data_IF_407966344982
#
_entry.id   IF_407966344982
#
_cell.length_a   1.000
_cell.length_b   1.000
_cell.length_c   1.000
_cell.angle_alpha   90.00
_cell.angle_beta   90.00
_cell.angle_gamma   90.00
#
_symmetry.space_group_name_H-M   'P 1'
#
loop_
_entity.id
_entity.type
_entity.pdbx_description
1 polymer ?
#
# COMPACT_ATOMS: atom_id res chain seq x y z
N UNK A 1 -29.03 -1.32 17.97
CA UNK A 1 -27.71 -1.19 18.90
C UNK A 1 -26.54 -1.83 18.15
N UNK A 2 -25.20 -0.73 17.90
CA UNK A 2 -25.39 0.26 17.85
C UNK A 2 -24.81 0.55 16.19
N UNK A 3 -24.97 1.42 15.59
CA UNK A 3 -24.33 1.82 14.32
C UNK A 3 -23.32 2.60 14.48
N UNK A 4 -22.14 2.04 15.22
CA UNK A 4 -20.68 3.01 15.53
C UNK A 4 -19.86 1.62 14.76
N UNK A 5 -20.18 2.52 13.18
CA UNK A 5 -19.82 1.72 12.15
C UNK A 5 -17.83 1.26 12.19
N UNK A 6 -18.14 -0.23 11.80
CA UNK A 6 -16.79 -0.73 11.52
C UNK A 6 -15.32 -0.36 11.74
N UNK A 7 -14.40 0.18 12.52
CA UNK A 7 -13.28 1.31 12.60
C UNK A 7 -12.93 0.13 13.11
N UNK A 8 -11.75 -0.52 12.42
CA UNK A 8 -10.69 -1.14 13.17
C UNK A 8 -9.65 -0.34 12.72
N UNK A 9 -9.13 0.16 14.59
CA UNK A 9 -7.59 0.67 14.45
C UNK A 9 -6.78 -0.42 14.09
N UNK A 10 -6.59 -2.06 14.45
CA UNK A 10 -5.72 -2.56 14.39
C UNK A 10 -5.36 -2.68 13.28
N UNK A 11 -6.59 -2.37 12.13
CA UNK A 11 -6.48 -2.44 10.48
C UNK A 11 -5.51 -1.09 10.21
N UNK A 12 -6.61 -0.38 10.50
CA UNK A 12 -5.88 1.14 10.14
C UNK A 12 -4.35 1.53 10.55
N UNK A 13 -4.02 1.38 11.40
CA UNK A 13 -2.46 0.93 12.03
C UNK A 13 -1.71 0.38 11.18
N UNK A 14 -2.25 -0.59 11.17
CA UNK A 14 -1.42 -1.79 10.00
C UNK A 14 -1.29 -1.24 8.85
N UNK A 15 -1.93 -0.75 8.02
CA UNK A 15 -2.30 -0.43 6.42
C UNK A 15 -1.04 0.94 6.98
N UNK A 16 -1.07 2.03 8.07
CA UNK A 16 -0.40 3.53 7.80
C UNK A 16 0.91 2.88 8.32
N UNK A 17 1.59 1.63 9.10
CA UNK A 17 2.60 1.44 9.27
C UNK A 17 3.17 0.93 8.33
N UNK A 18 2.31 0.27 7.37
CA UNK A 18 3.39 -0.58 5.92
C UNK A 18 3.52 0.30 4.76
N UNK A 19 2.95 1.67 4.98
CA UNK A 19 2.62 2.77 3.97
C UNK A 19 4.30 3.77 4.41
N UNK A 20 4.29 4.02 5.89
CA UNK A 20 5.18 4.64 6.47
C UNK A 20 7.02 4.00 6.72
N UNK A 21 6.52 2.37 5.87
CA UNK A 21 7.92 2.20 5.98
C UNK A 21 8.42 1.97 4.50
N UNK A 22 7.80 2.15 3.70
CA UNK A 22 7.91 2.56 2.52
C UNK A 22 9.00 3.51 2.17
N UNK A 23 10.25 3.39 0.73
CA UNK A 23 11.10 4.41 0.38
C UNK A 23 10.33 5.72 -0.01
N UNK A 24 10.58 6.53 -0.06
CA UNK A 24 9.81 8.04 -0.70
C UNK A 24 8.39 8.44 -0.28
N UNK A 25 7.79 7.64 1.35
CA UNK A 25 7.17 8.11 1.89
C UNK A 25 7.10 9.03 3.05
N UNK A 26 6.35 9.50 3.34
CA UNK A 26 6.13 10.71 4.74
C UNK A 26 6.60 9.78 5.32
N UNK A 27 7.54 10.21 7.11
CA UNK A 27 7.43 10.26 8.18
C UNK A 27 6.59 9.91 9.29
N UNK A 28 5.20 10.84 8.83
CA UNK A 28 3.96 10.17 9.78
C UNK A 28 2.89 10.81 8.29
N UNK A 29 1.59 9.74 8.71
CA UNK A 29 0.55 9.69 8.12
C UNK A 29 -0.74 10.94 8.11
N UNK A 30 -0.81 11.76 7.00
CA UNK A 30 -1.89 13.03 7.07
C UNK A 30 -3.61 12.36 8.13
N UNK A 31 -4.15 12.85 8.12
CA UNK A 31 -5.53 13.11 8.75
C UNK A 31 -6.45 11.92 7.38
N UNK A 32 -6.37 12.08 6.40
CA UNK A 32 -6.47 11.79 4.92
C UNK A 32 -6.15 10.78 4.81
N UNK A 33 -4.95 10.17 5.02
CA UNK A 33 -4.51 8.81 4.83
C UNK A 33 -5.30 7.89 6.12
N UNK A 34 -5.52 8.42 7.34
CA UNK A 34 -5.93 7.63 8.04
C UNK A 34 -7.71 7.54 8.04
N UNK A 35 -8.02 9.02 7.09
CA UNK A 35 -9.49 8.45 6.64
C UNK A 35 -9.42 7.38 5.14
N UNK A 36 -8.55 7.07 4.38
CA UNK A 36 -8.37 6.63 3.54
C UNK A 36 -8.25 4.95 4.50
N UNK A 37 -7.36 4.98 4.81
CA UNK A 37 -7.53 3.05 5.64
C UNK A 37 -8.28 2.91 6.49
N UNK A 38 -9.26 3.75 6.62
CA UNK A 38 -10.22 3.25 7.25
C UNK A 38 -11.42 3.51 6.55
N UNK A 39 -11.38 3.69 5.15
CA UNK A 39 -12.53 3.53 4.18
C UNK A 39 -12.54 1.93 3.56
N UNK A 40 -10.90 1.98 3.27
CA UNK A 40 -10.33 0.68 2.64
C UNK A 40 -10.84 -0.51 3.87
N UNK A 41 -10.88 -0.11 5.26
CA UNK A 41 -11.39 -0.98 6.05
C UNK A 41 -13.26 -1.58 5.78
N UNK A 42 -13.97 -0.72 5.81
CA UNK A 42 -15.28 -0.85 6.08
C UNK A 42 -16.02 -1.18 4.50
N UNK A 43 -14.52 -0.72 3.54
CA UNK A 43 -15.06 -1.59 1.89
C UNK A 43 -14.44 -3.21 2.20
N UNK A 44 -14.66 -3.41 3.10
CA UNK A 44 -13.76 -5.07 3.96
C UNK A 44 -12.33 -5.45 2.63
N UNK A 45 -11.55 -4.32 2.30
CA UNK A 45 -10.67 -4.91 1.32
C UNK A 45 -9.61 -5.27 2.75
N UNK A 46 -8.80 -6.35 2.52
CA UNK A 46 -7.92 -7.48 3.21
C UNK A 46 -6.93 -6.61 2.97
N UNK A 47 -6.41 -6.47 4.31
CA UNK A 47 -5.08 -6.49 4.67
C UNK A 47 -3.82 -6.76 3.41
N UNK A 48 -3.67 -8.21 3.38
CA UNK A 48 -2.69 -8.64 2.68
C UNK A 48 -2.77 -7.92 1.01
N UNK A 49 -4.06 -7.42 0.48
CA UNK A 49 -3.99 -6.99 -0.94
C UNK A 49 -3.60 -5.87 -0.71
N UNK A 50 -3.95 -4.70 0.60
CA UNK A 50 -3.54 -3.62 0.78
C UNK A 50 -2.08 -3.54 0.59
N UNK A 51 -1.48 -4.49 1.41
CA UNK A 51 0.04 -5.00 1.53
C UNK A 51 0.77 -5.08 -0.12
N UNK A 52 -0.05 -5.77 -0.43
CA UNK A 52 0.13 -6.17 -2.41
C UNK A 52 0.52 -5.14 -2.76
N UNK A 53 -0.30 -4.23 -3.13
CA UNK A 53 -0.74 -3.20 -3.48
C UNK A 53 0.34 -1.93 -3.60
N UNK A 54 0.87 -1.88 -2.16
CA UNK A 54 1.74 -0.92 -1.27
C UNK A 54 3.44 -1.82 -2.01
N UNK A 55 3.49 -2.91 -2.10
CA UNK A 55 4.44 -3.47 -2.58
C UNK A 55 5.01 -3.74 -4.19
N UNK A 56 3.72 -3.54 -4.50
CA UNK A 56 3.53 -3.59 -6.17
C UNK A 56 4.10 -2.24 -6.58
N UNK A 57 3.43 -1.11 -5.97
CA UNK A 57 3.50 0.21 -6.67
C UNK A 57 5.25 0.52 -6.40
N UNK A 58 5.41 0.10 -5.29
CA UNK A 58 6.68 0.59 -4.60
C UNK A 58 8.07 -0.16 -5.92
N UNK A 59 7.76 -1.46 -6.16
CA UNK A 59 8.57 -2.18 -6.86
C UNK A 59 8.81 -1.88 -8.52
N UNK A 60 7.46 -0.82 -8.79
CA UNK A 60 6.79 -0.30 -10.32
C UNK A 60 8.40 1.23 -10.15
N UNK A 61 7.74 1.84 -9.04
CA UNK A 61 8.94 2.93 -8.68
C UNK A 61 10.38 2.42 -9.16
N UNK A 62 10.76 1.66 -7.73
CA UNK A 62 12.14 1.27 -7.69
C UNK A 62 12.85 0.95 -9.19
N UNK A 63 12.16 0.18 -9.77
CA UNK A 63 12.05 -0.45 -11.21
C UNK A 63 12.16 0.64 -13.12
N UNK A 64 12.14 1.46 -12.16
CA UNK A 64 11.70 2.82 -13.56
C UNK A 64 13.18 2.95 -14.05
N UNK A 65 12.94 3.21 -15.12
CA UNK A 65 14.29 2.96 -15.98
C UNK A 65 15.17 4.10 -15.97
N UNK A 66 16.69 4.46 -15.31
CA UNK A 66 17.04 5.85 -15.08
C UNK A 66 17.27 6.89 -16.27
N UNK A 67 16.75 6.65 -17.41
CA UNK A 67 16.82 7.78 -18.71
C UNK A 67 15.55 8.75 -17.83
N UNK A 68 14.34 7.78 -17.79
CA UNK A 68 13.26 8.71 -17.29
C UNK A 68 13.26 10.15 -16.34
N UNK A 69 12.22 10.94 -16.10
CA UNK A 69 12.75 11.83 -14.92
C UNK A 69 12.33 11.40 -13.91
N UNK A 70 13.15 11.65 -12.81
CA UNK A 70 12.95 10.90 -11.49
C UNK A 70 11.42 11.13 -10.82
N UNK A 71 10.55 9.94 -10.30
CA UNK A 71 9.36 10.46 -9.69
C UNK A 71 9.74 11.53 -8.10
N UNK A 72 8.76 12.28 -8.51
CA UNK A 72 8.66 12.70 -7.10
C UNK A 72 8.49 11.97 -5.50
N UNK A 73 9.08 12.54 -4.30
CA UNK A 73 8.20 11.63 -2.91
C UNK A 73 6.62 11.44 -3.19
N UNK A 74 6.18 10.61 -2.55
CA UNK A 74 5.26 9.86 -2.30
C UNK A 74 4.71 11.00 -1.32
N UNK A 75 3.17 11.10 -1.55
CA UNK A 75 3.01 12.53 -0.58
C UNK A 75 1.68 11.95 0.34
N UNK A 76 0.35 10.61 -0.07
CA UNK A 76 -0.15 10.12 0.76
C UNK A 76 -0.78 8.81 0.58
N UNK A 77 -0.90 8.26 1.35
CA UNK A 77 -1.81 6.71 0.96
C UNK A 77 -2.55 6.92 -0.35
N UNK A 78 -2.97 7.98 -0.96
CA UNK A 78 -4.24 7.74 -2.26
C UNK A 78 -2.98 7.18 -3.32
N UNK A 79 -1.97 7.33 -2.71
CA UNK A 79 -1.07 6.97 -4.34
C UNK A 79 -1.36 5.97 -4.74
N UNK A 80 -1.64 4.86 -3.86
CA UNK A 80 -1.56 3.58 -4.00
C UNK A 80 -3.28 2.67 -4.51
N UNK A 81 -4.17 3.65 -4.57
CA UNK A 81 -5.77 3.68 -4.47
C UNK A 81 -5.63 2.81 -5.99
N UNK A 82 -4.74 3.56 -7.44
CA UNK A 82 -5.11 2.31 -8.54
C UNK A 82 -4.65 0.92 -8.63
N UNK A 83 -3.24 1.14 -7.67
CA UNK A 83 -3.14 -0.30 -8.04
C UNK A 83 -3.62 -1.60 -6.86
N UNK A 84 -4.63 -0.55 -5.31
CA UNK A 84 -5.76 -0.84 -5.07
C UNK A 84 -6.23 -1.78 -6.10
N UNK A 85 -7.41 -1.06 -6.56
CA UNK A 85 -8.10 -0.86 -7.55
C UNK A 85 -7.83 -2.49 -8.72
N UNK A 86 -6.64 -1.88 -9.18
CA UNK A 86 -6.32 -3.37 -10.02
C UNK A 86 -6.10 -4.51 -9.13
N UNK A 87 -5.50 -4.70 -8.61
CA UNK A 87 -5.51 -6.05 -7.86
C UNK A 87 -6.85 -6.75 -7.22
N UNK A 88 -7.83 -5.70 -7.10
CA UNK A 88 -9.31 -6.01 -6.77
C UNK A 88 -9.42 -6.74 -7.53
N UNK A 89 -9.36 -6.39 -9.22
CA UNK A 89 -10.08 -7.07 -10.28
C UNK A 89 -9.27 -8.15 -10.68
N UNK A 90 -7.89 -8.34 -10.45
CA UNK A 90 -6.86 -9.49 -10.59
C UNK A 90 -7.22 -10.75 -9.91
N UNK A 91 -7.53 -11.69 -10.49
CA UNK A 91 -6.96 -13.22 -10.03
C UNK A 91 -5.16 -13.01 -9.72
N UNK A 92 -5.65 -13.16 -8.37
CA UNK A 92 -3.72 -13.21 -7.79
C UNK A 92 -3.27 -14.44 -7.14
N UNK A 93 -2.47 -14.84 -7.80
CA UNK A 93 -1.92 -16.36 -7.36
C UNK A 93 -1.89 -16.70 -5.66
N UNK A 94 -1.43 -17.37 -5.58
CA UNK A 94 -1.25 -18.00 -3.93
C UNK A 94 0.12 -17.17 -3.79
N UNK A 95 0.56 -16.90 -2.47
CA UNK A 95 1.89 -16.72 -2.22
C UNK A 95 2.17 -15.27 -3.50
N UNK A 96 1.31 -14.61 -3.91
CA UNK A 96 1.86 -13.48 -4.66
C UNK A 96 2.03 -12.34 -3.68
N UNK A 97 1.86 -11.96 -2.24
CA UNK A 97 2.12 -11.39 -1.34
C UNK A 97 3.62 -11.74 -1.17
N UNK A 98 4.06 -12.74 -0.58
CA UNK A 98 5.58 -13.30 -0.67
C UNK A 98 6.40 -13.13 -1.39
N UNK A 99 6.40 -13.50 -2.94
CA UNK A 99 6.86 -13.16 -3.69
C UNK A 99 7.30 -11.39 -3.80
N UNK A 100 5.81 -10.89 -3.84
CA UNK A 100 6.54 -9.31 -3.64
C UNK A 100 7.83 -8.95 -2.76
N UNK A 101 7.44 -9.41 -1.62
CA UNK A 101 8.24 -9.57 -0.07
C UNK A 101 9.71 -9.45 -0.86
N UNK A 102 9.58 -10.72 -0.91
CA UNK A 102 11.18 -11.47 -1.59
C UNK A 102 11.72 -10.76 -2.41
N UNK A 103 11.13 -10.12 -3.51
CA UNK A 103 11.27 -9.21 -4.94
C UNK A 103 11.66 -7.78 -4.40
N UNK A 104 11.38 -7.33 -3.36
CA UNK A 104 11.26 -6.15 -2.76
C UNK A 104 12.76 -5.94 -1.92
N UNK A 105 12.89 -7.10 -1.17
CA UNK A 105 13.99 -7.26 -0.19
C UNK A 105 15.36 -7.31 -1.63
N UNK A 106 15.23 -8.38 -2.28
CA UNK A 106 16.10 -8.13 -3.35
C UNK A 106 16.65 -6.80 -4.33
N UNK A 107 16.05 -5.95 -4.42
CA UNK A 107 16.40 -4.76 -4.86
C UNK A 107 16.54 -3.76 -4.00
N UNK A 108 16.29 -3.77 -2.37
CA UNK A 108 17.23 -3.14 -1.88
C UNK A 108 18.30 -2.99 -1.04
N UNK A 109 18.83 -4.69 -1.93
CA UNK A 109 20.28 -5.10 -1.34
C UNK A 109 20.96 -4.96 -3.03
N UNK A 110 20.87 -4.05 -3.78
CA UNK A 110 21.12 -4.53 -5.09
C UNK A 110 21.87 -2.70 -4.87
#
# INVERSE_FOLDING_TARGET
MSAAGDRSPAYVAAVLTRYLDLPDTPLRPSPLDQSLANRLHQQAVPLTLVESALLLATLRRLSRPAELPPLPKIRSLAYFLPVIEELQQAQLPDGYLEYLRLKLRKLSQA
#
